data_IF_142981084527
#
_entry.id   IF_142981084527
#
_cell.length_a   1.000
_cell.length_b   1.000
_cell.length_c   1.000
_cell.angle_alpha   90.00
_cell.angle_beta   90.00
_cell.angle_gamma   90.00
#
_symmetry.space_group_name_H-M   'P 1'
#
loop_
_entity.id
_entity.type
_entity.pdbx_description
1 polymer ?
#
# COMPACT_ATOMS: atom_id res chain seq x y z
N UNK A 1 14.47 5.06 -3.19
CA UNK A 1 13.86 5.47 -1.96
C UNK A 1 12.64 5.86 -1.69
N UNK A 2 12.76 5.49 0.16
CA UNK A 2 11.35 5.55 0.65
C UNK A 2 10.50 6.78 1.04
N UNK A 3 9.18 6.83 0.88
CA UNK A 3 8.91 7.88 1.07
C UNK A 3 7.66 7.67 1.64
N UNK A 4 7.27 8.66 2.88
CA UNK A 4 5.78 8.93 3.70
C UNK A 4 4.53 8.58 2.62
N UNK A 5 3.70 8.03 2.73
CA UNK A 5 2.24 8.57 1.97
C UNK A 5 1.11 8.32 2.77
N UNK A 6 0.22 9.23 2.52
CA UNK A 6 -1.23 9.14 2.95
C UNK A 6 -2.11 7.89 2.23
N UNK A 7 -2.47 6.72 2.86
CA UNK A 7 -3.21 5.97 1.93
C UNK A 7 -4.72 5.81 2.86
N UNK A 8 -5.60 5.47 1.46
CA UNK A 8 -6.90 5.09 1.86
C UNK A 8 -7.79 4.26 1.16
N UNK A 9 -8.32 3.94 1.72
CA UNK A 9 -8.76 2.68 1.30
C UNK A 9 -10.57 2.96 0.29
N UNK A 10 -10.50 3.37 -0.89
CA UNK A 10 -11.89 3.54 -1.37
C UNK A 10 -12.70 2.50 -2.26
N UNK A 11 -14.07 2.22 -1.68
CA UNK A 11 -15.30 1.41 -2.94
C UNK A 11 -14.77 2.00 -4.22
N UNK A 12 -14.59 0.73 -5.17
CA UNK A 12 -14.24 0.97 -6.97
C UNK A 12 -15.65 0.64 -7.35
N UNK A 13 -16.10 1.88 -7.70
CA UNK A 13 -17.27 2.13 -8.33
C UNK A 13 -18.92 1.89 -7.68
N UNK A 14 -19.11 1.06 -8.44
CA UNK A 14 -20.63 0.53 -7.52
C UNK A 14 -20.83 -0.79 -6.74
N UNK A 15 -20.27 -1.63 -7.43
CA UNK A 15 -20.24 -2.58 -6.78
C UNK A 15 -19.29 -3.37 -5.23
N UNK A 16 -20.07 -4.25 -4.52
CA UNK A 16 -19.86 -4.28 -3.26
C UNK A 16 -18.86 -5.16 -3.12
N UNK A 17 -17.68 -4.55 -2.39
CA UNK A 17 -16.50 -5.98 -2.53
C UNK A 17 -15.82 -5.62 -3.47
N UNK A 18 -15.56 -3.88 -3.97
CA UNK A 18 -14.59 -3.71 -5.36
C UNK A 18 -13.87 -2.70 -4.65
N UNK A 19 -12.53 -2.73 -4.08
CA UNK A 19 -11.80 -1.48 -3.88
C UNK A 19 -10.59 -1.09 -4.22
N UNK A 20 -10.05 -0.15 -4.19
CA UNK A 20 -9.12 0.74 -5.01
C UNK A 20 -8.17 1.29 -3.57
N UNK A 21 -7.13 1.50 -3.62
CA UNK A 21 -5.95 2.14 -2.38
C UNK A 21 -5.42 3.00 -3.26
N UNK A 22 -5.80 4.00 -2.58
CA UNK A 22 -5.36 5.35 -3.07
C UNK A 22 -4.23 6.09 -2.36
N UNK A 23 -3.76 6.71 -2.55
CA UNK A 23 -2.34 7.18 -1.92
C UNK A 23 -1.99 8.54 -2.56
N UNK A 24 -1.64 9.55 -1.16
CA UNK A 24 -1.51 10.89 -1.32
C UNK A 24 -0.17 11.37 -1.02
N UNK A 25 0.07 12.43 -1.23
CA UNK A 25 1.43 13.08 -0.54
C UNK A 25 1.62 13.06 0.60
N UNK A 26 0.49 13.59 1.33
CA UNK A 26 0.20 13.74 2.99
C UNK A 26 -1.22 13.60 3.41
N UNK A 27 -1.56 13.88 4.39
CA UNK A 27 -3.22 13.65 4.66
C UNK A 27 -3.98 14.70 4.83
N UNK A 28 -3.31 15.64 3.76
CA UNK A 28 -4.58 16.60 3.70
C UNK A 28 -5.40 16.32 2.34
N UNK A 29 -4.72 15.40 1.50
CA UNK A 29 -5.16 14.33 0.43
C UNK A 29 -5.39 15.31 -1.10
N UNK A 30 -4.73 16.41 -0.79
CA UNK A 30 -4.83 17.56 -1.92
C UNK A 30 -4.46 16.96 -3.27
N UNK A 31 -2.95 16.05 -3.06
CA UNK A 31 -2.08 15.64 -4.13
C UNK A 31 -1.93 14.20 -4.57
N UNK A 32 -3.23 14.00 -5.23
CA UNK A 32 -2.73 12.33 -5.16
C UNK A 32 -1.80 11.72 -6.19
N UNK A 33 -0.85 10.69 -5.95
CA UNK A 33 0.13 10.08 -5.89
C UNK A 33 0.10 8.94 -7.25
N UNK A 34 -0.99 8.69 -6.63
CA UNK A 34 -1.50 7.39 -7.60
C UNK A 34 -2.70 6.50 -7.09
N UNK A 35 -3.13 5.44 -7.71
CA UNK A 35 -4.07 4.93 -7.24
C UNK A 35 -3.92 3.09 -7.44
N UNK A 36 -3.69 2.24 -6.70
CA UNK A 36 -3.86 0.90 -6.50
C UNK A 36 -5.02 -0.03 -6.99
N UNK A 37 -4.91 -0.54 -7.84
CA UNK A 37 -6.97 -1.28 -7.97
C UNK A 37 -6.81 -2.73 -7.18
N UNK A 38 -7.05 -2.81 -6.34
CA UNK A 38 -7.13 -3.89 -5.17
C UNK A 38 -8.05 -5.39 -5.92
N UNK A 39 -8.66 -4.93 -7.27
CA UNK A 39 -9.54 -6.25 -7.93
C UNK A 39 -8.48 -7.08 -8.86
N UNK A 40 -7.41 -5.79 -9.15
CA UNK A 40 -6.46 -6.66 -10.17
C UNK A 40 -5.35 -7.23 -8.71
N UNK A 41 -5.48 -7.35 -7.66
CA UNK A 41 -4.27 -7.94 -6.46
C UNK A 41 -4.22 -9.46 -6.50
N UNK A 42 -3.15 -9.39 -6.67
CA UNK A 42 -2.98 -11.14 -6.74
C UNK A 42 -2.28 -11.80 -5.75
N UNK A 43 -1.80 -10.89 -4.68
CA UNK A 43 -0.82 -11.61 -3.85
C UNK A 43 -0.70 -10.42 -2.87
N UNK A 44 -0.89 -10.21 -1.37
CA UNK A 44 -0.22 -9.91 -0.34
C UNK A 44 0.23 -10.40 0.35
N UNK A 45 1.81 -9.99 0.50
CA UNK A 45 2.43 -11.01 1.65
C UNK A 45 3.33 -9.72 2.67
N UNK A 46 3.01 -10.69 3.66
CA UNK A 46 2.94 -9.78 5.20
C UNK A 46 4.74 -10.28 6.01
N UNK A 47 4.96 -9.35 6.57
CA UNK A 47 6.93 -10.37 7.09
C UNK A 47 7.62 -10.36 6.26
N UNK A 48 8.02 -9.64 4.99
CA UNK A 48 9.11 -9.56 4.28
C UNK A 48 10.05 -9.63 4.76
N UNK A 49 11.30 -9.43 4.99
CA UNK A 49 12.20 -9.82 5.54
C UNK A 49 13.58 -9.29 4.35
N UNK A 50 13.55 -7.81 5.16
CA UNK A 50 14.83 -7.92 3.67
C UNK A 50 16.21 -8.04 3.90
N UNK A 51 16.91 -8.98 3.77
CA UNK A 51 18.10 -8.93 4.21
C UNK A 51 19.23 -7.90 4.32
N UNK A 52 19.69 -7.64 5.73
CA UNK A 52 20.35 -6.21 5.66
C UNK A 52 19.76 -4.60 6.16
N UNK A 53 18.80 -5.18 6.83
CA UNK A 53 19.20 -3.79 8.11
C UNK A 53 18.29 -2.74 7.87
N UNK A 54 17.67 -2.02 9.40
CA UNK A 54 16.65 -0.83 10.14
C UNK A 54 15.66 -1.54 10.67
N UNK A 55 15.58 -0.96 11.93
CA UNK A 55 14.25 -1.33 12.77
C UNK A 55 12.80 -0.82 11.82
N UNK A 56 13.23 -0.12 11.33
CA UNK A 56 12.05 0.80 10.60
C UNK A 56 11.63 0.28 8.97
N UNK A 57 11.64 -1.18 8.91
CA UNK A 57 11.03 -1.92 7.83
C UNK A 57 10.79 -3.01 8.62
N UNK A 58 9.90 -3.02 9.96
CA UNK A 58 9.95 -5.03 10.77
C UNK A 58 8.22 -5.03 10.08
N UNK A 59 7.33 -3.89 9.81
CA UNK A 59 6.22 -3.78 9.65
C UNK A 59 6.04 -3.53 7.83
N UNK A 60 6.88 -4.53 7.30
CA UNK A 60 6.93 -4.47 5.96
C UNK A 60 5.95 -5.54 4.83
N UNK A 61 5.23 -5.44 4.36
CA UNK A 61 4.18 -5.74 3.22
C UNK A 61 4.09 -5.59 1.82
N UNK A 62 4.18 -6.57 0.60
CA UNK A 62 3.70 -6.13 -0.58
C UNK A 62 2.15 -6.38 -1.10
N UNK A 63 2.04 -5.03 -1.84
CA UNK A 63 0.61 -5.57 -2.89
C UNK A 63 1.22 -5.96 -4.34
N UNK A 64 0.72 -6.92 -4.18
CA UNK A 64 1.17 -7.42 -6.01
C UNK A 64 0.00 -7.13 -7.19
N UNK A 65 -0.14 -6.12 -7.90
CA UNK A 65 -0.93 -6.21 -9.08
C UNK A 65 -0.18 -6.66 -10.22
N UNK A 66 -0.99 -7.21 -11.15
CA UNK A 66 -0.71 -7.66 -12.40
C UNK A 66 0.32 -6.76 -12.87
N UNK A 67 0.54 -5.22 -13.41
CA UNK A 67 1.23 -4.60 -13.51
C UNK A 67 2.42 -4.03 -12.60
N UNK A 68 2.43 -4.53 -11.69
CA UNK A 68 3.39 -4.05 -10.34
C UNK A 68 3.10 -4.29 -9.16
N UNK A 69 4.28 -4.45 -7.92
CA UNK A 69 4.74 -5.22 -7.40
C UNK A 69 4.88 -3.69 -5.92
N UNK A 70 4.19 -3.23 -4.98
CA UNK A 70 3.99 -2.31 -4.23
C UNK A 70 4.58 -2.63 -2.78
N UNK A 71 5.57 -2.00 -2.84
CA UNK A 71 6.24 -2.60 -1.28
C UNK A 71 5.91 -1.44 -0.33
N UNK A 72 5.03 -2.00 0.92
CA UNK A 72 4.20 -0.75 1.76
C UNK A 72 5.19 -1.40 3.18
N UNK A 73 4.97 -0.47 3.80
CA UNK A 73 6.55 -0.31 5.35
C UNK A 73 5.11 0.46 6.40
N UNK A 74 4.41 0.02 7.66
CA UNK A 74 3.58 0.05 8.33
C UNK A 74 4.51 0.85 9.25
N UNK A 75 4.48 1.71 10.44
CA UNK A 75 4.62 1.76 11.52
C UNK A 75 4.88 1.59 13.24
N UNK A 76 3.83 0.02 13.09
CA UNK A 76 3.37 -0.38 13.61
C UNK A 76 2.76 -1.84 13.30
N UNK A 77 2.74 -2.85 14.12
CA UNK A 77 2.29 -3.87 13.52
C UNK A 77 0.38 -4.11 13.60
N UNK A 78 0.30 -3.22 14.68
CA UNK A 78 -1.69 -2.94 14.45
C UNK A 78 -1.89 -2.11 13.59
N UNK A 79 -0.70 -1.61 12.40
CA UNK A 79 -1.18 -0.87 11.52
C UNK A 79 -1.19 -1.34 10.24
#
# INVERSE_FOLDING_TARGET
KWRRRWFVLRLSGQIPGQYVLEYYADSSKKKIKGVIDLDQCEQVDAGLQLEGRKENYQHMFDVRTSKRTYYLVANSESE
#
